data_IF_664415932164
#
_entry.id   IF_664415932164
#
_cell.length_a   1.000
_cell.length_b   1.000
_cell.length_c   1.000
_cell.angle_alpha   90.00
_cell.angle_beta   90.00
_cell.angle_gamma   90.00
#
_symmetry.space_group_name_H-M   'P 1'
#
loop_
_entity.id
_entity.type
_entity.pdbx_description
1 polymer ?
#
# COMPACT_ATOMS: atom_id res chain seq x y z
N UNK A 1 15.89 -15.94 -4.88
CA UNK A 1 15.28 -15.63 -6.69
C UNK A 1 15.43 -14.29 -6.55
N UNK A 2 15.33 -13.92 -8.23
CA UNK A 2 15.56 -12.79 -8.56
C UNK A 2 13.95 -11.89 -8.42
N UNK A 3 14.19 -10.96 -8.37
CA UNK A 3 12.65 -10.10 -8.92
C UNK A 3 13.53 -8.79 -9.84
N UNK A 4 11.92 -8.84 -10.64
CA UNK A 4 11.64 -8.06 -11.50
C UNK A 4 11.72 -6.65 -10.62
N UNK A 5 10.80 -6.44 -10.03
CA UNK A 5 10.30 -4.76 -9.68
C UNK A 5 10.44 -4.58 -8.33
N UNK A 6 11.48 -5.84 -7.29
CA UNK A 6 11.82 -5.32 -5.98
C UNK A 6 12.91 -5.12 -6.24
N UNK A 7 13.69 -4.68 -4.82
CA UNK A 7 14.98 -4.98 -4.35
C UNK A 7 15.17 -5.25 -3.03
N UNK A 8 15.93 -6.28 -2.62
CA UNK A 8 15.98 -6.62 -1.30
C UNK A 8 17.34 -7.35 -0.75
N UNK A 9 17.42 -6.17 0.12
CA UNK A 9 18.23 -6.07 1.19
C UNK A 9 18.19 -6.98 2.30
N UNK A 10 19.69 -7.22 2.98
CA UNK A 10 19.22 -7.62 4.72
C UNK A 10 20.35 -6.93 5.62
N UNK A 11 19.70 -6.50 6.50
CA UNK A 11 21.10 -5.82 7.51
C UNK A 11 20.49 -6.64 9.16
N UNK A 12 21.09 -6.96 9.52
CA UNK A 12 21.00 -8.33 10.87
C UNK A 12 19.45 -8.61 11.04
N UNK A 13 18.28 -7.90 11.82
CA UNK A 13 17.07 -8.43 11.90
C UNK A 13 16.20 -7.92 10.62
N UNK A 14 16.74 -7.11 10.19
CA UNK A 14 15.54 -6.11 9.25
C UNK A 14 16.31 -6.69 7.77
N UNK A 15 14.83 -7.00 6.78
CA UNK A 15 14.74 -7.16 5.25
C UNK A 15 14.03 -5.83 5.03
N UNK A 16 14.61 -5.42 3.98
CA UNK A 16 14.56 -4.01 3.17
C UNK A 16 13.38 -4.61 1.82
N UNK A 17 12.02 -4.25 1.47
CA UNK A 17 11.67 -4.69 0.51
C UNK A 17 11.90 -3.24 -0.47
N UNK A 18 12.64 -3.39 -1.31
CA UNK A 18 12.03 -1.75 -2.20
C UNK A 18 11.57 -2.22 -3.31
N UNK A 19 10.46 -1.13 -3.51
CA UNK A 19 9.11 -1.16 -4.71
C UNK A 19 10.14 -0.50 -5.83
N UNK A 20 10.78 -0.99 -7.13
CA UNK A 20 11.50 -0.48 -7.94
C UNK A 20 11.02 -0.99 -9.40
N UNK A 21 10.32 0.36 -9.48
CA UNK A 21 9.32 0.38 -11.03
C UNK A 21 9.72 1.82 -11.48
N UNK A 22 11.02 2.31 -11.18
CA UNK A 22 11.34 3.69 -11.81
C UNK A 22 10.56 4.24 -13.36
N UNK A 23 10.74 3.41 -14.37
CA UNK A 23 9.86 3.81 -15.35
C UNK A 23 8.16 3.65 -15.52
N UNK A 24 7.35 2.82 -14.70
CA UNK A 24 6.17 3.63 -13.92
C UNK A 24 5.92 4.21 -12.80
N UNK A 25 6.71 4.90 -12.04
CA UNK A 25 6.33 5.30 -11.01
C UNK A 25 5.75 4.45 -9.78
N UNK A 26 6.71 3.30 -9.65
CA UNK A 26 5.92 2.46 -9.08
C UNK A 26 4.24 2.03 -8.75
N UNK A 27 3.93 2.45 -9.95
CA UNK A 27 2.68 1.57 -9.56
C UNK A 27 2.46 0.20 -9.69
N UNK A 28 1.28 -0.25 -9.27
CA UNK A 28 0.88 -1.75 -8.70
C UNK A 28 0.12 -2.71 -10.31
N UNK A 29 1.17 -3.45 -10.90
CA UNK A 29 0.67 -4.25 -11.71
C UNK A 29 1.06 -5.89 -11.26
N UNK A 30 0.66 -6.50 -12.32
CA UNK A 30 0.46 -8.05 -12.22
C UNK A 30 1.67 -8.95 -11.22
N UNK A 31 2.59 -8.24 -12.00
CA UNK A 31 4.11 -8.62 -11.88
C UNK A 31 4.62 -8.26 -10.76
N UNK A 32 4.28 -7.05 -9.91
CA UNK A 32 4.57 -6.13 -8.79
C UNK A 32 4.01 -7.10 -7.69
N UNK A 33 2.42 -7.16 -7.76
CA UNK A 33 1.50 -8.09 -6.84
C UNK A 33 2.38 -9.55 -6.50
N UNK A 34 2.40 -10.20 -7.34
CA UNK A 34 2.72 -11.92 -7.08
C UNK A 34 4.19 -11.26 -6.55
N UNK A 35 5.41 -10.62 -6.51
CA UNK A 35 7.04 -10.66 -6.22
C UNK A 35 6.45 -9.57 -5.03
N UNK A 36 5.87 -8.83 -4.61
CA UNK A 36 5.82 -8.73 -3.63
C UNK A 36 4.80 -9.11 -2.22
N UNK A 37 3.68 -10.42 -2.77
CA UNK A 37 3.54 -11.02 -1.96
C UNK A 37 4.54 -12.43 -1.68
N UNK A 38 5.11 -13.06 -2.73
CA UNK A 38 6.22 -13.51 -2.61
C UNK A 38 7.24 -13.53 -1.51
N UNK A 39 7.61 -12.10 -2.11
CA UNK A 39 9.14 -11.26 -0.65
C UNK A 39 8.48 -11.07 1.22
N UNK A 40 7.20 -11.34 0.58
CA UNK A 40 6.40 -11.08 2.14
C UNK A 40 6.59 -12.51 2.66
N UNK A 41 6.30 -13.41 1.95
CA UNK A 41 6.05 -15.01 2.14
C UNK A 41 7.47 -15.36 2.24
N UNK A 42 8.24 -14.65 1.86
CA UNK A 42 9.83 -15.19 2.05
C UNK A 42 10.26 -14.38 3.93
N UNK A 43 9.89 -13.60 3.91
CA UNK A 43 10.20 -12.53 4.80
C UNK A 43 9.64 -13.56 6.44
N UNK A 44 8.04 -13.81 6.05
CA UNK A 44 7.35 -14.54 7.02
C UNK A 44 8.43 -16.34 7.32
N UNK A 45 8.79 -16.60 6.86
CA UNK A 45 9.37 -17.72 6.86
C UNK A 45 11.14 -17.62 7.42
N UNK A 46 11.41 -16.47 7.08
CA UNK A 46 13.02 -16.43 7.61
C UNK A 46 12.95 -16.09 9.13
N UNK A 47 13.93 -16.65 9.92
CA UNK A 47 13.20 -17.13 11.40
C UNK A 47 14.18 -15.52 12.06
N UNK A 48 15.05 -15.55 11.78
CA UNK A 48 16.12 -13.75 11.74
C UNK A 48 15.45 -12.71 11.35
N UNK A 49 14.56 -12.50 10.56
CA UNK A 49 13.86 -11.10 10.22
C UNK A 49 13.06 -11.12 11.32
N UNK A 50 12.85 -10.02 11.81
CA UNK A 50 11.89 -9.42 12.92
C UNK A 50 11.30 -8.19 12.34
N UNK A 51 12.11 -7.00 11.51
CA UNK A 51 11.01 -6.32 11.19
C UNK A 51 11.43 -6.38 9.67
N UNK A 52 10.23 -5.61 8.19
CA UNK A 52 10.31 -5.78 7.37
C UNK A 52 10.14 -4.54 6.71
N UNK A 53 11.07 -3.73 6.36
CA UNK A 53 10.68 -2.29 5.76
C UNK A 53 10.45 -2.20 4.25
N UNK A 54 9.34 -1.70 4.02
CA UNK A 54 8.94 -1.58 2.81
C UNK A 54 9.25 0.11 2.06
N UNK A 55 10.08 -0.04 1.37
CA UNK A 55 10.03 1.53 0.65
C UNK A 55 9.90 1.66 -0.89
N UNK A 56 9.72 2.70 -1.22
CA UNK A 56 9.69 3.26 -2.58
C UNK A 56 10.81 3.75 -2.95
N UNK A 57 10.91 4.46 -4.27
CA UNK A 57 11.91 5.58 -4.82
C UNK A 57 11.56 6.70 -3.93
N UNK A 58 12.99 7.90 -4.47
CA UNK A 58 13.14 8.78 -3.45
C UNK A 58 12.25 9.67 -3.71
N UNK A 59 11.32 10.25 -5.10
CA UNK A 59 10.39 10.59 -4.76
C UNK A 59 8.75 10.30 -5.26
N UNK A 60 8.69 9.10 -5.24
CA UNK A 60 7.67 8.54 -5.57
C UNK A 60 7.91 7.01 -4.83
N UNK A 61 6.68 6.38 -3.23
CA UNK A 61 6.54 5.29 -2.71
C UNK A 61 5.75 4.32 -3.77
N UNK A 62 4.26 4.97 -3.86
CA UNK A 62 3.75 4.24 -5.26
C UNK A 62 2.64 4.61 -5.75
N UNK A 63 2.03 4.39 -6.78
CA UNK A 63 1.16 5.83 -7.36
C UNK A 63 0.04 4.36 -7.59
N UNK A 64 -0.18 3.61 -7.00
CA UNK A 64 -1.32 2.48 -6.97
C UNK A 64 -1.41 2.11 -8.27
N UNK A 65 -2.74 1.52 -8.77
CA UNK A 65 -2.69 0.49 -10.11
C UNK A 65 -2.28 1.34 -11.12
N UNK A 66 -1.58 -0.26 -11.84
CA UNK A 66 -1.15 -0.02 -13.32
C UNK A 66 -2.03 0.43 -14.50
N UNK A 67 -2.48 1.96 -14.67
CA UNK A 67 -3.59 2.07 -15.62
C UNK A 67 -3.06 1.31 -17.03
N UNK A 68 -1.29 1.47 -17.64
CA UNK A 68 -1.07 0.90 -18.34
C UNK A 68 -1.64 -0.57 -19.02
N UNK A 69 -1.61 -1.04 -17.41
CA UNK A 69 -2.06 -2.70 -17.90
C UNK A 69 -3.48 -3.03 -17.72
N UNK A 70 -4.03 -2.45 -17.42
CA UNK A 70 -5.32 -1.75 -17.57
C UNK A 70 -5.58 -1.61 -18.82
N UNK A 71 -5.20 -0.83 -19.21
CA UNK A 71 -5.41 -0.31 -20.65
C UNK A 71 -5.05 -1.61 -22.04
N UNK A 72 -4.19 -1.82 -21.67
CA UNK A 72 -3.20 -2.46 -22.87
C UNK A 72 -3.18 -4.48 -22.74
N UNK A 73 -3.24 -4.77 -21.58
CA UNK A 73 -3.36 -6.69 -21.56
C UNK A 73 -4.62 -6.80 -22.03
N UNK A 74 -4.35 -8.11 -23.01
CA UNK A 74 -5.32 -8.72 -24.04
C UNK A 74 -6.71 -9.41 -23.32
N UNK A 75 -6.01 -9.42 -22.03
CA UNK A 75 -6.68 -10.57 -20.60
C UNK A 75 -6.90 -9.87 -19.60
N UNK A 76 -6.98 -9.08 -19.29
CA UNK A 76 -6.86 -8.03 -18.02
C UNK A 76 -8.51 -8.84 -17.34
N UNK A 77 -7.77 -9.61 -16.12
CA UNK A 77 -8.83 -9.74 -14.83
C UNK A 77 -9.15 -9.10 -13.38
N UNK A 78 -9.93 -7.96 -13.78
CA UNK A 78 -10.30 -7.23 -12.45
C UNK A 78 -10.00 -8.17 -11.11
N UNK A 79 -10.80 -8.82 -11.47
CA UNK A 79 -10.89 -9.81 -10.15
C UNK A 79 -9.46 -10.39 -9.59
N UNK A 80 -8.56 -10.80 -10.09
CA UNK A 80 -7.66 -11.46 -9.59
C UNK A 80 -6.74 -10.56 -9.58
N UNK A 81 -6.48 -9.16 -10.14
CA UNK A 81 -5.78 -8.20 -9.89
C UNK A 81 -6.15 -7.71 -8.34
N UNK A 82 -7.43 -7.36 -8.12
CA UNK A 82 -8.06 -7.32 -6.63
C UNK A 82 -7.83 -8.29 -5.62
N UNK A 83 -8.16 -9.28 -5.83
CA UNK A 83 -7.80 -10.34 -4.93
C UNK A 83 -6.26 -10.32 -4.92
N UNK A 84 -5.25 -10.38 -5.57
CA UNK A 84 -4.00 -10.31 -5.63
C UNK A 84 -3.25 -9.35 -4.58
N UNK A 85 -3.63 -7.73 -4.81
CA UNK A 85 -3.17 -7.09 -4.09
C UNK A 85 -4.26 -6.84 -2.73
N UNK A 86 -5.32 -7.29 -2.54
CA UNK A 86 -5.89 -7.50 -1.06
C UNK A 86 -5.28 -8.49 -0.18
N UNK A 87 -4.83 -9.49 -0.86
CA UNK A 87 -4.00 -10.58 0.06
C UNK A 87 -2.80 -10.06 0.42
N UNK A 88 -2.08 -9.16 -0.60
CA UNK A 88 -0.88 -8.27 0.11
C UNK A 88 -0.93 -7.53 1.23
N UNK A 89 -2.12 -6.73 1.31
CA UNK A 89 -2.19 -6.08 2.53
C UNK A 89 -2.66 -6.55 3.59
N UNK A 90 -3.46 -7.83 3.36
CA UNK A 90 -3.82 -8.75 4.43
C UNK A 90 -2.58 -9.61 4.98
N UNK A 91 -1.76 -9.82 3.99
CA UNK A 91 -0.41 -10.27 4.87
C UNK A 91 0.39 -9.53 5.44
N UNK A 92 0.60 -8.33 5.17
CA UNK A 92 1.17 -7.15 6.14
C UNK A 92 0.32 -7.06 7.36
N UNK A 93 -0.74 -7.11 7.78
CA UNK A 93 -1.79 -6.92 8.76
C UNK A 93 -1.44 -8.08 9.75
N UNK A 94 -1.01 -9.33 8.89
CA UNK A 94 -1.53 -10.45 9.58
C UNK A 94 -0.01 -11.21 9.98
N UNK A 95 1.53 -10.81 8.96
CA UNK A 95 2.38 -10.96 9.69
C UNK A 95 2.96 -11.33 11.08
N UNK A 96 4.02 -12.03 10.83
CA UNK A 96 4.33 -12.43 12.88
C UNK A 96 5.66 -11.12 12.40
N UNK A 97 5.80 -10.71 11.43
CA UNK A 97 6.97 -9.66 11.40
C UNK A 97 6.24 -8.48 11.48
N UNK A 98 7.25 -7.34 12.22
CA UNK A 98 6.57 -5.77 12.21
C UNK A 98 7.01 -5.20 10.84
N UNK A 99 5.74 -4.61 10.42
CA UNK A 99 5.93 -3.93 8.89
C UNK A 99 6.10 -2.44 9.04
N UNK A 100 7.11 -2.14 8.62
CA UNK A 100 7.26 -1.11 8.64
C UNK A 100 7.46 0.39 7.44
N UNK A 101 6.74 1.01 6.84
CA UNK A 101 6.79 1.69 5.58
C UNK A 101 7.48 3.31 5.37
N UNK A 102 8.71 3.09 5.09
CA UNK A 102 9.38 3.93 5.25
C UNK A 102 8.82 4.90 3.82
N UNK A 103 8.25 6.07 3.85
CA UNK A 103 7.60 6.66 2.85
C UNK A 103 8.31 8.06 2.32
N UNK A 104 8.29 8.50 1.24
CA UNK A 104 8.99 9.33 0.13
C UNK A 104 8.15 9.58 -0.83
N UNK A 105 7.96 11.25 -0.89
CA UNK A 105 6.96 11.46 -2.31
C UNK A 105 5.93 11.43 -2.14
N UNK A 106 5.39 10.64 -3.49
CA UNK A 106 4.18 10.54 -3.69
C UNK A 106 3.73 9.28 -3.16
N UNK A 107 2.53 9.03 -2.89
CA UNK A 107 1.90 8.12 -2.16
C UNK A 107 0.18 8.17 -2.52
N UNK A 108 -0.42 7.19 -3.37
CA UNK A 108 -1.41 7.46 -4.52
C UNK A 108 -2.26 6.20 -4.35
N UNK A 109 -3.24 6.19 -4.33
CA UNK A 109 -4.46 5.19 -4.72
C UNK A 109 -3.88 3.72 -3.77
N UNK A 110 -3.83 2.78 -4.59
CA UNK A 110 -3.22 1.45 -3.32
C UNK A 110 -2.48 1.60 -2.97
N UNK A 111 -1.30 3.00 -3.21
CA UNK A 111 -0.27 3.01 -2.27
C UNK A 111 -0.46 3.51 -0.86
N UNK A 112 -1.69 4.33 -0.75
CA UNK A 112 -2.24 4.37 0.49
C UNK A 112 -2.40 3.17 1.08
N UNK A 113 -3.23 2.62 0.56
CA UNK A 113 -3.46 0.70 0.84
C UNK A 113 -2.22 0.09 1.66
N UNK A 114 -0.89 0.21 0.81
CA UNK A 114 0.77 -0.30 1.32
C UNK A 114 0.81 0.28 2.80
N UNK A 115 0.48 1.78 2.90
CA UNK A 115 0.87 2.40 3.91
C UNK A 115 -0.20 2.10 5.19
N UNK A 116 -1.51 1.95 5.00
CA UNK A 116 -2.03 1.91 5.61
C UNK A 116 -2.45 0.75 6.22
N UNK A 117 -1.85 -0.89 5.86
CA UNK A 117 -1.72 -1.95 6.01
C UNK A 117 -0.76 -2.53 7.14
N UNK A 118 0.60 -1.05 7.17
CA UNK A 118 1.73 -0.92 8.05
C UNK A 118 1.54 -1.26 9.43
N UNK A 119 2.18 -2.19 10.10
CA UNK A 119 2.49 -1.45 11.30
C UNK A 119 2.77 -0.18 11.83
N UNK A 120 3.65 -0.10 11.15
CA UNK A 120 4.10 1.60 11.62
C UNK A 120 4.78 2.15 10.09
N UNK A 121 4.67 3.83 10.13
CA UNK A 121 4.94 4.63 9.16
C UNK A 121 5.66 5.91 9.02
N UNK A 122 7.00 5.66 8.85
CA UNK A 122 7.88 6.95 9.07
C UNK A 122 7.82 7.54 7.74
N UNK A 123 7.98 8.74 7.69
CA UNK A 123 7.48 9.40 6.26
C UNK A 123 8.96 10.75 6.42
N UNK A 124 8.84 11.22 5.30
CA UNK A 124 10.07 12.30 5.17
C UNK A 124 9.04 13.84 4.96
N UNK A 125 9.60 14.67 4.84
CA UNK A 125 8.84 15.79 4.78
C UNK A 125 8.58 16.22 3.07
N UNK A 126 9.02 15.32 2.23
CA UNK A 126 7.90 15.38 0.94
C UNK A 126 7.01 14.64 0.71
N UNK A 127 6.41 13.49 1.37
CA UNK A 127 5.44 12.53 1.35
C UNK A 127 4.23 13.58 1.34
N UNK A 128 3.36 13.09 0.40
CA UNK A 128 2.17 13.62 -0.01
C UNK A 128 1.25 12.50 -0.57
N UNK A 129 -0.22 12.04 0.41
CA UNK A 129 -0.62 11.23 0.38
C UNK A 129 -2.26 11.85 -0.51
N UNK A 130 -2.51 10.93 -1.46
CA UNK A 130 -4.26 11.16 -2.19
C UNK A 130 -4.61 10.29 -2.45
N UNK A 131 -6.05 9.79 -2.32
CA UNK A 131 -6.91 8.85 -3.02
C UNK A 131 -8.01 9.52 -4.40
N UNK A 132 -7.24 8.90 -5.38
CA UNK A 132 -7.93 9.47 -6.34
C UNK A 132 -9.16 8.95 -7.35
N UNK A 133 -9.27 7.82 -6.62
CA UNK A 133 -9.94 6.79 -7.45
C UNK A 133 -11.04 7.04 -7.73
N UNK A 134 -12.11 8.40 -6.90
CA UNK A 134 -13.28 8.33 -7.42
C UNK A 134 -13.74 9.80 -8.70
N UNK A 135 -12.16 9.83 -8.72
CA UNK A 135 -11.97 11.01 -10.35
C UNK A 135 -12.01 9.88 -11.66
N UNK A 136 -11.75 8.71 -11.43
CA UNK A 136 -12.61 8.08 -12.55
C UNK A 136 -13.52 6.90 -12.75
N UNK A 137 -14.23 6.84 -11.32
CA UNK A 137 -15.23 6.45 -11.21
C UNK A 137 -15.18 4.90 -10.72
N UNK A 138 -13.91 4.74 -9.41
CA UNK A 138 -13.44 3.78 -9.19
C UNK A 138 -13.82 4.36 -7.52
N UNK A 139 -13.92 2.98 -6.81
CA UNK A 139 -13.83 3.36 -5.07
C UNK A 139 -12.51 2.86 -4.79
N UNK A 140 -11.78 3.17 -4.02
CA UNK A 140 -10.66 3.28 -2.83
C UNK A 140 -11.05 1.65 -2.16
N UNK A 141 -11.71 0.70 -2.89
CA UNK A 141 -12.41 -0.38 -1.99
C UNK A 141 -11.21 -0.81 -1.03
N UNK A 142 -10.25 -1.57 -1.72
CA UNK A 142 -9.52 -2.72 -0.86
C UNK A 142 -8.73 -1.54 0.29
N UNK A 143 -8.63 -0.08 -0.27
CA UNK A 143 -7.96 0.39 0.62
C UNK A 143 -8.53 0.39 2.13
N UNK A 144 -9.71 1.27 1.74
CA UNK A 144 -10.83 1.49 2.65
C UNK A 144 -10.84 0.72 4.11
N UNK A 145 -10.75 -0.21 4.14
CA UNK A 145 -11.03 -1.38 5.46
C UNK A 145 -9.59 -0.82 6.11
N UNK A 146 -8.53 -0.99 5.78
CA UNK A 146 -7.18 -0.74 6.53
C UNK A 146 -6.64 0.60 6.46
N UNK A 147 -7.22 1.63 5.94
CA UNK A 147 -7.52 3.05 6.18
C UNK A 147 -8.28 3.34 7.54
N UNK A 148 -9.52 2.81 7.42
CA UNK A 148 -10.43 3.42 8.23
C UNK A 148 -9.81 2.63 9.84
N UNK A 149 -9.25 1.02 9.72
CA UNK A 149 -8.66 0.81 11.06
C UNK A 149 -7.59 2.23 11.44
N UNK A 150 -6.62 2.41 10.61
CA UNK A 150 -5.26 3.49 10.55
C UNK A 150 -5.89 4.93 11.52
N UNK A 151 -7.07 5.50 10.69
CA UNK A 151 -7.37 7.19 10.32
C UNK A 151 -8.79 7.42 11.26
N UNK A 152 -9.46 6.29 11.28
CA UNK A 152 -10.18 6.33 11.46
C UNK A 152 -12.22 6.62 10.35
N UNK A 153 -13.34 6.22 10.84
CA UNK A 153 -14.02 6.71 9.60
C UNK A 153 -13.69 7.83 8.95
N UNK A 154 -14.18 8.88 9.77
CA UNK A 154 -14.34 10.01 9.44
C UNK A 154 -13.15 10.39 8.39
N UNK A 155 -12.31 10.34 8.62
CA UNK A 155 -10.80 10.78 7.68
C UNK A 155 -10.33 10.08 6.84
N UNK A 156 -10.70 8.80 6.59
CA UNK A 156 -10.75 7.69 5.73
C UNK A 156 -12.12 8.31 4.58
N UNK A 157 -13.14 8.51 4.69
CA UNK A 157 -14.32 9.02 4.41
C UNK A 157 -13.76 10.41 3.14
N UNK A 158 -13.79 11.47 4.30
CA UNK A 158 -13.33 12.77 3.77
C UNK A 158 -11.74 12.32 2.94
N UNK A 159 -10.58 11.87 3.00
CA UNK A 159 -9.97 11.28 1.76
C UNK A 159 -9.92 10.77 0.33
N UNK A 160 -11.03 10.19 0.67
CA UNK A 160 -12.06 9.44 -0.60
C UNK A 160 -12.73 10.54 -0.93
N UNK A 161 -13.40 11.01 -0.91
CA UNK A 161 -14.14 11.98 -1.18
C UNK A 161 -14.15 13.11 -1.57
N UNK A 162 -12.95 13.88 -1.11
CA UNK A 162 -12.57 14.82 -1.48
C UNK A 162 -11.32 14.68 -2.68
N UNK A 163 -10.51 13.86 -2.75
CA UNK A 163 -9.45 13.56 -3.79
C UNK A 163 -8.06 14.48 -3.78
N UNK A 164 -8.23 15.26 -2.49
CA UNK A 164 -7.76 16.03 -2.02
C UNK A 164 -6.09 15.38 -1.72
N UNK A 165 -4.88 16.34 -1.87
CA UNK A 165 -3.68 15.44 -1.28
C UNK A 165 -3.67 16.60 0.16
N UNK A 166 -3.10 14.99 1.18
CA UNK A 166 -2.48 15.98 2.45
C UNK A 166 -1.19 16.19 2.77
N UNK A 167 -0.64 16.67 3.59
CA UNK A 167 1.08 16.83 3.82
C UNK A 167 1.15 15.14 4.28
N UNK A 168 2.51 14.91 4.52
CA UNK A 168 3.35 14.34 6.02
C UNK A 168 2.52 15.31 7.40
N UNK A 169 2.74 16.44 7.38
CA UNK A 169 1.87 16.79 8.84
C UNK A 169 0.47 16.67 8.33
N UNK A 170 -0.13 16.88 8.00
CA UNK A 170 -1.12 16.10 7.92
C UNK A 170 -1.83 14.72 8.13
N UNK A 171 -0.53 13.97 7.68
CA UNK A 171 -0.94 12.92 7.75
C UNK A 171 -0.49 12.45 9.20
N UNK A 172 0.51 12.99 9.85
CA UNK A 172 0.84 12.49 11.07
C UNK A 172 -0.14 13.14 11.92
N UNK A 173 -1.08 14.47 11.42
CA UNK A 173 -1.72 14.89 12.64
C UNK A 173 -3.32 14.11 12.44
N UNK A 174 -3.22 12.96 11.24
CA UNK A 174 -4.97 12.04 11.50
C UNK A 174 -4.40 10.83 11.78
N UNK A 175 -3.30 10.16 11.86
CA UNK A 175 -2.45 8.84 12.47
C UNK A 175 -2.25 8.28 11.45
N UNK A 176 -2.23 8.60 10.05
CA UNK A 176 -1.92 7.98 8.76
C UNK A 176 -0.24 7.49 8.84
N UNK A 177 0.47 8.18 9.06
CA UNK A 177 1.65 8.15 9.50
C UNK A 177 2.22 8.43 11.05
N UNK A 178 3.49 7.56 11.65
CA UNK A 178 3.49 7.57 12.94
C UNK A 178 4.30 8.59 13.20
N UNK A 179 5.55 9.22 12.05
CA UNK A 179 6.59 9.96 12.67
C UNK A 179 7.36 10.65 11.33
N UNK A 180 7.63 11.88 10.92
CA UNK A 180 8.05 12.09 9.77
C UNK A 180 8.95 13.01 10.29
N UNK A 181 10.08 13.30 9.52
CA UNK A 181 11.12 14.69 9.73
C UNK A 181 12.43 13.91 8.59
N UNK A 182 13.41 15.05 8.37
CA UNK A 182 14.41 14.92 7.50
C UNK A 182 15.59 13.84 7.39
N UNK A 183 15.56 13.17 8.52
CA UNK A 183 16.43 11.84 9.10
C UNK A 183 15.61 11.36 9.31
N UNK A 184 15.27 10.08 8.11
CA UNK A 184 14.22 9.38 8.25
C UNK A 184 15.32 7.96 8.88
N UNK A 185 16.27 7.92 8.59
CA UNK A 185 17.21 7.00 9.00
C UNK A 185 17.21 6.92 10.88
N UNK A 186 17.50 8.00 11.52
CA UNK A 186 17.69 7.88 12.67
C UNK A 186 16.03 7.52 13.29
N UNK A 187 15.04 8.26 12.49
CA UNK A 187 13.67 7.56 13.19
C UNK A 187 13.76 6.16 12.85
N UNK A 188 13.60 5.51 11.66
CA UNK A 188 13.92 3.96 11.63
C UNK A 188 14.78 3.82 12.60
N UNK A 189 15.76 3.99 13.14
CA UNK A 189 16.77 3.29 14.47
C UNK A 189 15.95 3.37 15.41
N UNK A 190 15.35 4.08 15.55
CA UNK A 190 15.14 4.74 17.20
C UNK A 190 13.99 3.44 17.26
N UNK A 191 13.41 2.83 16.56
CA UNK A 191 11.77 1.73 16.33
C UNK A 191 12.79 0.59 16.60
N UNK A 192 13.82 0.22 15.43
CA UNK A 192 14.13 -1.25 15.26
C UNK A 192 15.04 -1.31 16.92
N UNK A 193 15.40 -0.45 17.17
CA UNK A 193 16.49 -0.81 18.82
C UNK A 193 15.54 -1.70 19.90
N UNK A 194 14.18 -1.29 19.99
CA UNK A 194 13.14 -2.00 20.60
C UNK A 194 12.78 -3.23 19.91
N UNK A 195 12.12 -3.14 18.70
CA UNK A 195 11.55 -4.10 17.57
C UNK A 195 12.68 -5.55 17.63
N UNK A 196 13.89 -5.03 17.46
CA UNK A 196 14.57 -6.25 17.86
C UNK A 196 14.33 -7.28 18.30
N UNK A 197 14.00 -6.94 19.39
CA UNK A 197 13.95 -7.46 20.51
C UNK A 197 12.15 -8.57 20.72
N UNK A 198 11.45 -8.19 20.14
CA UNK A 198 10.05 -8.41 20.24
C UNK A 198 10.12 -10.21 19.50
N UNK A 199 9.41 -11.00 20.25
CA UNK A 199 9.26 -12.32 19.60
C UNK A 199 8.44 -12.60 18.72
N UNK A 200 8.72 -13.04 17.34
CA UNK A 200 7.45 -12.57 16.42
C UNK A 200 6.43 -13.32 16.47
N UNK A 201 6.43 -15.20 17.50
CA UNK A 201 5.28 -15.14 18.06
C UNK A 201 3.84 -14.35 18.48
N UNK A 202 4.75 -13.30 19.56
CA UNK A 202 3.97 -12.42 20.30
C UNK A 202 3.48 -11.12 19.54
N UNK A 203 4.36 -10.95 18.12
CA UNK A 203 3.66 -10.27 17.30
C UNK A 203 2.65 -10.31 16.56
N UNK A 204 2.50 -11.70 16.56
CA UNK A 204 1.68 -12.66 15.61
C UNK A 204 0.23 -12.46 16.36
N UNK A 205 0.45 -13.33 17.67
CA UNK A 205 -0.29 -13.48 18.83
C UNK A 205 -1.65 -11.66 18.87
N UNK A 206 -0.28 -10.66 19.08
CA UNK A 206 -0.79 -9.33 18.90
C UNK A 206 -1.97 -8.80 17.70
N UNK A 207 -1.59 -9.47 16.43
CA UNK A 207 -1.77 -9.31 15.10
C UNK A 207 -3.35 -9.81 14.97
N UNK A 208 -3.33 -10.97 15.20
CA UNK A 208 -4.97 -11.99 15.64
C UNK A 208 -5.68 -11.15 15.58
N UNK A 209 -5.18 -11.17 17.10
CA UNK A 209 -5.78 -10.62 18.67
C UNK A 209 -6.75 -9.22 18.14
N UNK A 210 -6.13 -8.37 17.37
CA UNK A 210 -6.86 -6.98 17.35
C UNK A 210 -7.26 -7.20 15.85
N UNK A 211 -7.07 -8.18 14.93
CA UNK A 211 -7.78 -7.93 13.61
C UNK A 211 -9.08 -8.88 14.11
N UNK A 212 -9.01 -9.36 15.59
CA UNK A 212 -10.83 -9.93 15.68
C UNK A 212 -11.42 -8.74 16.38
N UNK A 213 -11.05 -7.51 16.28
CA UNK A 213 -11.37 -6.22 16.88
C UNK A 213 -12.10 -5.67 16.03
N UNK A 214 -12.04 -5.92 14.49
CA UNK A 214 -11.81 -4.86 13.32
C UNK A 214 -12.86 -5.33 12.40
N UNK A 215 -12.78 -4.70 11.41
CA UNK A 215 -13.70 -4.55 10.16
C UNK A 215 -12.92 -5.55 9.39
N UNK A 216 -11.63 -6.12 9.39
CA UNK A 216 -10.95 -7.12 8.11
C UNK A 216 -11.15 -8.28 8.55
N UNK A 217 -11.92 -9.07 7.82
CA UNK A 217 -12.77 -9.89 7.99
C UNK A 217 -13.01 -10.80 6.07
N UNK A 218 -13.12 -11.75 5.96
CA UNK A 218 -13.40 -12.76 4.68
C UNK A 218 -14.29 -11.77 4.17
N UNK A 219 -15.20 -11.42 4.41
CA UNK A 219 -16.24 -11.00 3.86
C UNK A 219 -16.16 -9.30 3.63
N UNK A 220 -15.55 -8.92 4.16
CA UNK A 220 -14.92 -7.30 3.93
C UNK A 220 -14.13 -7.55 2.32
N UNK A 221 -13.15 -8.45 2.26
CA UNK A 221 -12.37 -8.60 1.28
C UNK A 221 -13.32 -9.05 0.21
N UNK A 222 -14.30 -9.94 -0.15
CA UNK A 222 -15.15 -10.25 -0.83
C UNK A 222 -16.25 -9.43 -1.33
N UNK A 223 -16.31 -8.25 -0.42
CA UNK A 223 -17.18 -6.95 -0.72
C UNK A 223 -16.04 -5.83 -1.37
N UNK A 224 -15.04 -6.02 -0.66
CA UNK A 224 -14.33 -5.13 -1.71
C UNK A 224 -13.52 -5.34 -2.82
N UNK A 225 -13.49 -6.76 -3.32
CA UNK A 225 -12.56 -7.37 -4.32
C UNK A 225 -14.17 -7.37 -5.21
N UNK A 226 -14.81 -7.58 -4.93
CA UNK A 226 -16.15 -7.28 -6.04
C UNK A 226 -16.66 -6.01 -6.33
N UNK A 227 -16.60 -5.24 -5.35
CA UNK A 227 -16.80 -3.74 -5.14
C UNK A 227 -15.93 -2.96 -6.61
N UNK A 228 -14.69 -3.09 -6.21
CA UNK A 228 -13.53 -2.54 -6.96
C UNK A 228 -13.35 -3.24 -8.51
N UNK A 229 -13.87 -4.84 -8.77
CA UNK A 229 -13.54 -5.77 -9.86
C UNK A 229 -14.72 -4.96 -11.00
N UNK A 230 -16.27 -4.87 -10.47
CA UNK A 230 -17.67 -4.24 -11.03
C UNK A 230 -16.66 -3.37 -11.41
N UNK A 231 -16.53 -2.47 -10.72
CA UNK A 231 -16.61 -0.84 -11.71
C UNK A 231 -15.23 -0.86 -12.48
N UNK A 232 -14.19 -1.18 -12.04
CA UNK A 232 -12.95 -1.65 -13.63
C UNK A 232 -13.49 -2.45 -14.56
N UNK A 233 -14.30 -2.87 -14.81
CA UNK A 233 -14.95 -3.70 -15.63
C UNK A 233 -15.92 -2.94 -16.98
N UNK A 234 -16.99 -1.60 -16.03
CA UNK A 234 -17.55 -0.39 -16.56
C UNK A 234 -16.92 -0.20 -17.77
N UNK A 235 -17.85 0.28 -19.24
CA UNK A 235 -17.43 0.61 -19.98
C UNK A 235 -16.27 2.48 -19.87
N UNK A 236 -17.61 3.10 -19.17
CA UNK A 236 -17.50 4.52 -18.83
C UNK A 236 -15.86 4.16 -18.29
N UNK A 237 -15.71 3.97 -16.92
CA UNK A 237 -14.66 3.62 -16.52
C UNK A 237 -13.24 3.23 -17.08
N UNK A 238 -13.40 2.12 -17.84
CA UNK A 238 -12.29 1.85 -19.11
C UNK A 238 -11.72 3.17 -20.09
N UNK A 239 -12.83 4.18 -20.45
CA UNK A 239 -12.96 5.15 -21.17
C UNK A 239 -11.95 5.77 -20.55
N UNK A 240 -12.52 6.48 -19.35
CA UNK A 240 -11.60 7.45 -18.25
C UNK A 240 -10.23 7.00 -17.99
N UNK A 241 -9.91 5.75 -18.54
CA UNK A 241 -8.74 5.15 -17.77
C UNK A 241 -7.67 5.12 -19.27
N UNK A 242 -8.59 4.95 -20.06
CA UNK A 242 -7.70 4.87 -21.79
C UNK A 242 -7.26 6.10 -22.25
N UNK A 243 -8.52 7.11 -21.56
CA UNK A 243 -8.08 8.43 -22.22
C UNK A 243 -6.82 9.42 -21.13
N UNK A 244 -6.71 8.80 -19.91
CA UNK A 244 -5.65 9.29 -18.61
C UNK A 244 -4.60 8.73 -19.43
N UNK A 245 -4.63 7.43 -19.76
CA UNK A 245 -3.04 6.64 -20.44
C UNK A 245 -2.69 7.31 -21.52
N UNK A 246 -3.35 7.82 -22.83
CA UNK A 246 -3.17 8.45 -24.01
C UNK A 246 -2.46 9.76 -23.74
N UNK A 247 -3.57 10.57 -23.13
CA UNK A 247 -3.46 11.76 -23.31
C UNK A 247 -2.67 12.59 -21.96
N UNK A 248 -2.99 11.84 -20.62
CA UNK A 248 -2.41 12.49 -19.70
C UNK A 248 -3.04 13.27 -18.71
N UNK A 249 -4.58 13.49 -19.34
CA UNK A 249 -5.76 13.68 -18.77
C UNK A 249 -6.66 14.17 -17.76
N UNK A 250 -6.85 13.86 -16.30
CA UNK A 250 -7.92 13.77 -15.71
C UNK A 250 -9.50 13.73 -16.32
N UNK A 251 -9.83 12.74 -15.61
CA UNK A 251 -11.94 12.66 -16.67
C UNK A 251 -12.66 14.48 -16.72
N UNK A 252 -11.73 15.28 -15.68
CA UNK A 252 -12.68 16.52 -15.71
C UNK A 252 -11.50 17.29 -16.53
N UNK A 253 -10.84 17.17 -16.92
CA UNK A 253 -10.16 18.37 -18.10
C UNK A 253 -10.47 17.58 -19.43
N UNK A 254 -11.01 18.75 -20.31
CA UNK A 254 -11.56 18.64 -21.47
C UNK A 254 -10.58 19.23 -22.60
#
# INVERSE_FOLDING_TARGET
MSYQTLKISYQDVVQRIQIYRPESNNSINSQLTMELLSALQAAEAEEVVKVVILEGLPDVFCTGMDFEEVATAKQFDPKASANGYYNILKQMSQSSKVILSLVRGKVQAGGVGLVAASDLVIADETATFVLSELLFGLLPACVLPFLIRRVGFQKAYRLALTTQAISASEAEKWGLIDEYGSNTNQLISKYIRRLKYLPSSGVKELKNYINQLWIIQAETQDLAVNEISSLIAEPTVQEKIKRFQKEGLFPWQT
#
